data_IF_923931786628
#
_entry.id   IF_923931786628
#
_cell.length_a   1.000
_cell.length_b   1.000
_cell.length_c   1.000
_cell.angle_alpha   90.00
_cell.angle_beta   90.00
_cell.angle_gamma   90.00
#
_symmetry.space_group_name_H-M   'P 1'
#
loop_
_entity.id
_entity.type
_entity.pdbx_description
1 polymer ?
#
# COMPACT_ATOMS: atom_id res chain seq x y z
N UNK A 1 -8.45 -14.54 19.94
CA UNK A 1 -7.30 -13.83 19.26
C UNK A 1 -6.76 -13.69 17.84
N UNK A 2 -6.91 -12.75 17.00
CA UNK A 2 -6.06 -13.14 15.92
C UNK A 2 -7.17 -13.02 14.33
N UNK A 3 -8.26 -12.79 14.89
CA UNK A 3 -9.58 -12.40 13.62
C UNK A 3 -9.07 -11.03 12.87
N UNK A 4 -8.80 -10.14 13.80
CA UNK A 4 -8.84 -8.75 12.85
C UNK A 4 -7.93 -9.16 11.55
N UNK A 5 -6.79 -9.37 11.72
CA UNK A 5 -5.67 -9.16 10.49
C UNK A 5 -5.88 -9.99 9.28
N UNK A 6 -7.17 -11.30 9.78
CA UNK A 6 -7.56 -11.48 8.28
C UNK A 6 -8.76 -10.66 7.54
N UNK A 7 -9.34 -10.09 8.76
CA UNK A 7 -10.22 -9.36 8.48
C UNK A 7 -9.84 -8.40 7.59
N UNK A 8 -8.74 -7.48 7.69
CA UNK A 8 -8.54 -6.51 7.15
C UNK A 8 -7.95 -6.78 5.67
N UNK A 9 -7.28 -8.07 5.94
CA UNK A 9 -6.99 -8.13 4.41
C UNK A 9 -8.29 -8.87 3.43
N UNK A 10 -9.13 -9.21 3.88
CA UNK A 10 -10.30 -9.54 3.26
C UNK A 10 -10.79 -7.83 2.90
N UNK A 11 -10.88 -7.20 3.60
CA UNK A 11 -11.12 -5.65 3.60
C UNK A 11 -10.18 -4.67 2.45
N UNK A 12 -9.33 -5.23 2.37
CA UNK A 12 -7.99 -4.90 1.08
C UNK A 12 -8.29 -5.72 0.33
N UNK A 13 -8.57 -6.55 0.30
CA UNK A 13 -9.12 -7.52 -1.25
C UNK A 13 -10.01 -7.26 -1.83
N UNK A 14 -11.44 -6.54 -0.96
CA UNK A 14 -12.26 -6.49 -1.59
C UNK A 14 -12.25 -4.74 -2.03
N UNK A 15 -11.40 -3.90 -1.01
CA UNK A 15 -10.83 -2.11 -2.12
C UNK A 15 -10.24 -2.21 -3.11
N UNK A 16 -9.45 -3.76 -3.41
CA UNK A 16 -8.66 -3.80 -4.76
C UNK A 16 -9.66 -4.37 -5.84
N UNK A 17 -10.34 -5.27 -5.70
CA UNK A 17 -11.32 -5.69 -6.40
C UNK A 17 -11.88 -4.42 -7.12
N UNK A 18 -12.52 -3.10 -6.13
CA UNK A 18 -13.53 -2.16 -6.29
C UNK A 18 -12.52 -1.20 -7.39
N UNK A 19 -11.35 -1.01 -7.58
CA UNK A 19 -10.69 -0.78 -8.34
C UNK A 19 -9.52 0.30 -7.70
N UNK A 20 -9.06 -0.22 -6.11
CA UNK A 20 -7.87 0.03 -5.55
C UNK A 20 -6.81 -0.34 -6.11
N UNK A 21 -5.56 0.64 -7.09
CA UNK A 21 -4.49 -0.55 -7.37
C UNK A 21 -3.71 -1.58 -6.71
N UNK A 22 -3.78 -1.09 -5.43
CA UNK A 22 -2.66 -1.89 -4.65
C UNK A 22 -3.19 -1.59 -2.79
N UNK A 23 -3.20 -2.75 -1.97
CA UNK A 23 -3.29 -2.64 -0.77
C UNK A 23 -1.78 -2.79 -0.33
N UNK A 24 -1.64 -2.47 1.47
CA UNK A 24 -0.63 -3.41 1.86
C UNK A 24 -0.69 -3.04 3.28
N UNK A 25 -0.32 -4.44 4.17
CA UNK A 25 -0.59 -4.41 5.14
C UNK A 25 0.85 -5.07 6.46
N UNK A 26 1.13 -4.42 7.61
CA UNK A 26 1.97 -5.11 8.42
C UNK A 26 1.32 -6.31 9.05
N UNK A 27 2.05 -7.81 8.82
CA UNK A 27 1.90 -8.70 9.07
C UNK A 27 2.59 -9.84 9.96
N UNK A 28 2.49 -10.51 10.98
CA UNK A 28 3.55 -11.38 11.81
C UNK A 28 3.90 -12.55 10.70
N UNK A 29 4.59 -13.19 10.38
CA UNK A 29 5.07 -14.21 9.75
C UNK A 29 4.23 -15.62 9.89
N UNK A 30 4.06 -15.97 11.32
CA UNK A 30 3.10 -17.12 11.62
C UNK A 30 1.13 -16.79 10.97
N UNK A 31 1.16 -15.63 10.02
CA UNK A 31 -0.08 -15.17 9.43
C UNK A 31 0.24 -15.40 7.51
N UNK A 32 1.24 -15.04 7.48
CA UNK A 32 1.75 -15.14 5.96
C UNK A 32 0.62 -16.22 5.25
N UNK A 33 0.85 -17.33 5.36
CA UNK A 33 0.29 -18.03 4.66
C UNK A 33 -1.28 -18.16 4.44
N UNK A 34 -1.50 -17.60 5.32
CA UNK A 34 -3.35 -18.05 5.53
C UNK A 34 -3.49 -16.78 4.74
N UNK A 35 -2.98 -15.17 5.18
CA UNK A 35 -3.49 -14.27 4.27
C UNK A 35 -3.11 -14.70 2.65
N UNK A 36 -1.98 -14.87 2.08
CA UNK A 36 -1.77 -15.22 1.15
C UNK A 36 -3.19 -16.24 0.81
N UNK A 37 -3.35 -17.43 0.94
CA UNK A 37 -4.58 -18.35 0.63
C UNK A 37 -5.55 -17.11 0.76
N UNK A 38 -6.18 -16.67 1.53
CA UNK A 38 -7.36 -15.75 1.44
C UNK A 38 -7.30 -14.59 0.20
N UNK A 39 -6.20 -13.65 -0.17
CA UNK A 39 -5.88 -13.13 -1.63
C UNK A 39 -5.91 -13.96 -2.50
N UNK A 40 -5.61 -14.99 -2.54
CA UNK A 40 -5.49 -16.00 -3.85
C UNK A 40 -7.24 -16.51 -4.19
N UNK A 41 -8.13 -16.55 -2.98
CA UNK A 41 -9.33 -16.84 -3.31
C UNK A 41 -10.42 -15.73 -3.76
N UNK A 42 -9.71 -14.37 -3.57
CA UNK A 42 -10.31 -13.13 -4.48
C UNK A 42 -10.20 -13.20 -5.87
N UNK A 43 -9.21 -13.95 -6.38
CA UNK A 43 -8.33 -14.28 -7.57
C UNK A 43 -7.14 -13.06 -7.64
N UNK A 44 -6.62 -12.29 -6.27
CA UNK A 44 -6.09 -11.11 -6.53
C UNK A 44 -4.35 -12.07 -6.38
N UNK A 45 -3.14 -10.83 -6.74
CA UNK A 45 -2.02 -11.42 -6.34
C UNK A 45 -1.66 -11.32 -5.09
N UNK A 46 -0.51 -11.38 -4.54
CA UNK A 46 0.27 -10.74 -3.56
C UNK A 46 1.61 -10.75 -3.73
N UNK A 47 2.32 -10.01 -2.63
CA UNK A 47 4.03 -9.70 -2.69
C UNK A 47 4.43 -9.71 -1.11
N UNK A 48 5.23 -10.18 -1.17
CA UNK A 48 6.06 -10.24 0.17
C UNK A 48 7.17 -9.61 0.70
N UNK A 49 7.95 -8.36 1.71
CA UNK A 49 8.77 -7.66 2.05
C UNK A 49 9.07 -8.36 2.99
N UNK A 50 10.35 -8.33 3.77
CA UNK A 50 11.08 -8.42 5.15
C UNK A 50 10.32 -7.11 5.59
N UNK A 51 9.67 -6.46 6.80
CA UNK A 51 9.44 -5.72 7.65
C UNK A 51 10.82 -5.39 8.42
N UNK A 52 10.37 -6.36 9.52
CA UNK A 52 11.25 -6.75 10.79
C UNK A 52 11.30 -7.35 11.13
N UNK A 53 12.41 -8.67 12.15
CA UNK A 53 12.45 -9.75 12.69
C UNK A 53 11.23 -10.31 13.15
N UNK A 54 10.46 -10.96 12.71
CA UNK A 54 8.81 -11.87 12.96
C UNK A 54 7.91 -11.07 12.35
N UNK A 55 8.37 -10.16 11.52
CA UNK A 55 6.96 -9.28 10.58
C UNK A 55 7.43 -8.96 9.25
N UNK A 56 6.66 -9.20 8.07
CA UNK A 56 6.13 -8.66 6.67
C UNK A 56 5.80 -7.68 6.24
N UNK A 57 5.72 -7.14 5.39
CA UNK A 57 4.76 -6.68 4.65
C UNK A 57 3.91 -7.36 3.66
N UNK A 58 2.76 -7.34 3.62
CA UNK A 58 1.95 -8.06 2.20
C UNK A 58 0.90 -7.45 1.39
N UNK A 59 1.63 -7.02 0.49
CA UNK A 59 1.14 -6.55 -0.64
C UNK A 59 -0.21 -7.42 -1.60
N UNK A 60 -1.23 -6.59 -1.98
CA UNK A 60 -2.49 -7.09 -2.25
C UNK A 60 -2.48 -6.18 -3.43
N UNK A 61 -2.64 -6.59 -4.69
CA UNK A 61 -2.66 -6.43 -6.23
C UNK A 61 -3.70 -7.38 -6.83
N UNK A 62 -4.32 -6.27 -8.19
CA UNK A 62 -4.61 -7.39 -9.08
C UNK A 62 -4.02 -7.32 -10.58
N UNK A 63 -3.86 -6.32 -11.00
CA UNK A 63 -3.13 -6.60 -12.41
C UNK A 63 -1.14 -6.66 -12.08
N UNK A 64 -0.54 -7.62 -13.29
CA UNK A 64 0.75 -7.67 -12.93
C UNK A 64 1.76 -6.38 -13.04
N UNK A 65 1.33 -5.59 -13.74
CA UNK A 65 2.22 -4.33 -13.70
C UNK A 65 2.67 -3.44 -12.17
N UNK A 66 1.54 -3.92 -11.35
CA UNK A 66 1.27 -3.32 -10.30
C UNK A 66 2.71 -3.68 -9.15
N UNK A 67 3.41 -4.87 -9.89
CA UNK A 67 4.42 -5.41 -8.96
C UNK A 67 5.29 -4.90 -9.61
N UNK A 68 5.60 -4.21 -10.18
CA UNK A 68 6.99 -3.61 -10.78
C UNK A 68 6.52 -2.23 -10.09
N UNK A 69 5.33 -1.63 -9.79
CA UNK A 69 4.82 -0.06 -9.34
C UNK A 69 5.90 -0.64 -8.08
N UNK A 70 5.22 -1.27 -7.24
CA UNK A 70 5.21 -1.82 -5.99
C UNK A 70 6.72 -1.58 -5.46
N UNK A 71 7.51 -2.54 -6.17
CA UNK A 71 9.06 -2.78 -5.88
C UNK A 71 9.59 -1.54 -6.23
N UNK A 72 9.37 0.07 -6.90
CA UNK A 72 9.71 1.02 -7.46
C UNK A 72 9.11 2.29 -6.18
N UNK A 73 7.97 1.67 -5.31
CA UNK A 73 7.76 2.73 -4.53
C UNK A 73 8.64 3.15 -3.62
N UNK A 74 8.68 4.53 -3.11
CA UNK A 74 9.89 5.01 -2.20
C UNK A 74 9.38 4.61 -0.85
N UNK A 75 10.06 3.72 0.29
CA UNK A 75 9.51 3.82 1.66
C UNK A 75 9.24 5.28 2.23
N UNK A 76 9.85 6.48 2.10
CA UNK A 76 9.50 7.55 2.27
C UNK A 76 10.03 8.64 1.11
N UNK A 77 8.64 9.58 0.56
CA UNK A 77 8.53 9.89 -0.31
C UNK A 77 8.89 11.20 0.07
N UNK A 78 10.35 11.93 -0.73
CA UNK A 78 11.24 12.97 -0.38
C UNK A 78 10.67 14.05 -1.88
N UNK A 79 10.23 13.73 -2.96
CA UNK A 79 10.20 14.62 -3.78
C UNK A 79 8.26 14.73 -4.39
N UNK A 80 7.78 15.75 -4.76
CA UNK A 80 6.81 16.35 -5.25
C UNK A 80 6.56 14.69 -6.19
N UNK A 81 7.09 14.14 -7.00
CA UNK A 81 7.11 12.93 -8.17
C UNK A 81 6.87 11.72 -6.67
N UNK A 82 7.35 12.03 -5.64
CA UNK A 82 7.59 10.66 -5.01
C UNK A 82 6.30 10.43 -4.19
N UNK A 83 5.31 11.55 -3.81
CA UNK A 83 4.31 11.56 -3.37
C UNK A 83 2.88 11.57 -3.69
N UNK A 84 3.72 11.85 -5.18
CA UNK A 84 2.27 11.89 -6.40
C UNK A 84 2.21 10.52 -6.75
N UNK A 85 3.09 9.72 -7.42
CA UNK A 85 3.72 8.25 -7.76
C UNK A 85 2.79 7.16 -6.33
N UNK A 86 3.49 7.66 -4.77
CA UNK A 86 2.26 7.36 -3.70
C UNK A 86 1.02 7.39 -3.83
N UNK A 87 0.78 8.46 -3.55
CA UNK A 87 -0.57 8.41 -4.10
C UNK A 87 -1.55 7.56 -4.90
N UNK A 88 -1.13 7.82 -6.14
CA UNK A 88 -1.81 6.94 -7.27
C UNK A 88 -1.34 5.57 -6.94
N UNK A 89 -0.71 4.86 -6.58
CA UNK A 89 -1.11 3.27 -6.14
C UNK A 89 -1.18 3.21 -5.12
N UNK A 90 -1.63 4.00 -3.55
CA UNK A 90 -2.83 4.12 -2.84
C UNK A 90 -4.01 4.24 -3.32
N UNK A 91 -4.66 4.87 -4.35
CA UNK A 91 -5.56 5.00 -5.69
C UNK A 91 -6.40 6.51 -4.90
N UNK A 92 -5.09 7.43 -4.58
CA UNK A 92 -5.81 8.50 -4.29
C UNK A 92 -6.00 9.66 -5.77
N UNK A 93 -7.08 10.60 -5.21
CA UNK A 93 -7.43 11.04 -6.89
C UNK A 93 -5.84 12.14 -7.20
N UNK A 94 -6.04 13.12 -8.14
CA UNK A 94 -4.53 13.67 -8.25
C UNK A 94 -5.19 15.25 -7.84
N UNK A 95 -6.27 15.73 -7.20
CA UNK A 95 -6.78 16.66 -6.59
C UNK A 95 -6.49 16.57 -4.90
N UNK A 96 -6.94 15.31 -4.08
CA UNK A 96 -6.29 14.76 -2.89
C UNK A 96 -4.65 14.75 -3.17
N UNK A 97 -3.96 14.39 -3.91
CA UNK A 97 -2.88 14.71 -4.33
C UNK A 97 -2.17 15.74 -4.44
N UNK A 98 -2.59 16.97 -4.95
CA UNK A 98 -2.31 18.03 -5.17
C UNK A 98 -2.67 18.70 -3.84
N UNK A 99 -3.57 18.94 -2.95
CA UNK A 99 -3.88 19.43 -1.75
C UNK A 99 -2.73 18.99 -0.81
N UNK A 100 -2.21 17.49 -0.77
CA UNK A 100 -1.45 17.22 0.72
C UNK A 100 -0.44 17.75 0.00
N UNK A 101 0.41 17.62 -1.06
CA UNK A 101 1.77 18.90 -1.52
C UNK A 101 1.47 19.67 -1.14
N UNK A 102 0.45 20.98 -1.42
CA UNK A 102 0.15 21.91 -1.00
C UNK A 102 -0.08 22.82 0.11
N UNK A 103 -0.59 21.71 1.04
CA UNK A 103 -0.61 21.97 2.32
C UNK A 103 0.50 21.93 3.05
N UNK A 104 0.74 20.17 2.92
CA UNK A 104 2.05 20.39 3.76
C UNK A 104 3.44 19.99 3.28
N UNK A 105 4.03 20.31 2.18
CA UNK A 105 5.20 20.43 1.29
C UNK A 105 5.82 21.74 1.49
N UNK A 106 4.52 22.67 0.89
CA UNK A 106 4.34 23.82 0.30
C UNK A 106 4.59 24.96 1.35
N UNK A 107 3.95 24.26 2.50
CA UNK A 107 3.95 25.03 3.79
C UNK A 107 5.56 24.90 4.51
N UNK A 108 5.89 23.74 4.68
CA UNK A 108 7.26 23.70 5.25
C UNK A 108 8.37 23.92 4.89
N UNK A 109 7.94 24.33 3.13
CA UNK A 109 9.00 24.93 2.15
C UNK A 109 9.68 26.23 2.68
N UNK A 110 8.10 26.76 3.06
CA UNK A 110 7.92 28.01 3.48
C UNK A 110 8.45 28.77 4.71
N UNK A 111 8.40 28.19 5.58
CA UNK A 111 8.43 28.40 7.14
C UNK A 111 10.36 27.70 7.47
N UNK A 112 10.59 26.89 6.70
CA UNK A 112 11.79 26.20 7.45
C UNK A 112 13.00 27.02 6.29
N UNK A 113 12.68 28.54 6.08
CA UNK A 113 13.87 29.33 6.04
C UNK A 113 13.81 30.54 6.74
#
# INVERSE_FOLDING_TARGET
>A
MNNSILEKIDFYCDMVQKGKPCACEAIQDRYVSEAINKINNFKLRSYIEELALGWKTIWVYKDEYMLEVIKKLPEQPKTIFDHWILGKAFGYSDEAIRNFIQTKLLYNQLHDT
#
